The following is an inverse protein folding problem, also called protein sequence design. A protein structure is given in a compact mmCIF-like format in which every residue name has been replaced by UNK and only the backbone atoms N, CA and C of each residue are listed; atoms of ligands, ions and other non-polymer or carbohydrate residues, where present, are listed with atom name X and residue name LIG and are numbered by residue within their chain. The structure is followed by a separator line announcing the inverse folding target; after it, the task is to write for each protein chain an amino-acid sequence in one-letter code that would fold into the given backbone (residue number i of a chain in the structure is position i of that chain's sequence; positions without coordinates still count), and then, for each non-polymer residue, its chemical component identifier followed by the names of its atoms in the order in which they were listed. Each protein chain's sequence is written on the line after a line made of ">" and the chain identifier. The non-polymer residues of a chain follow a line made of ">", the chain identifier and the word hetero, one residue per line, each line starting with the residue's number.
data_IF_942102763783
#
_entry.id   IF_942102763783
#
_cell.length_a   1.000
_cell.length_b   1.000
_cell.length_c   1.000
_cell.angle_alpha   90.00
_cell.angle_beta   90.00
_cell.angle_gamma   90.00
#
_symmetry.space_group_name_H-M   'P 1'
#
loop_
_entity.id
_entity.type
_entity.pdbx_description
1 polymer ?
#
# COMPACT_ATOMS: atom_id res chain seq x y z
N UNK A 1 17.20 -2.31 -13.47
CA UNK A 1 16.92 -1.79 -12.26
C UNK A 1 18.14 -1.70 -11.40
N UNK A 2 19.02 -2.39 -12.34
CA UNK A 2 20.65 -2.86 -11.83
C UNK A 2 21.81 -1.43 -11.61
N UNK A 3 21.10 -0.52 -12.20
CA UNK A 3 21.95 1.12 -12.15
C UNK A 3 20.83 1.81 -11.48
N UNK A 4 20.37 1.49 -11.15
CA UNK A 4 18.94 2.44 -9.79
C UNK A 4 18.67 1.42 -9.03
N UNK A 5 18.29 2.15 -8.05
CA UNK A 5 17.67 1.53 -6.75
C UNK A 5 16.29 0.38 -7.78
N UNK A 6 16.43 -0.71 -7.07
CA UNK A 6 15.69 -1.81 -7.73
C UNK A 6 14.92 -1.66 -6.27
N UNK A 7 13.56 -0.87 -6.89
CA UNK A 7 12.45 -0.36 -5.22
C UNK A 7 11.99 -1.99 -5.33
N UNK A 8 12.38 -2.77 -6.12
CA UNK A 8 11.40 -4.01 -6.12
C UNK A 8 9.49 -3.61 -5.56
N UNK A 9 8.78 -3.28 -6.49
CA UNK A 9 7.44 -2.89 -6.26
C UNK A 9 6.53 -3.53 -5.62
N UNK A 10 6.76 -4.39 -5.42
CA UNK A 10 5.59 -5.77 -4.37
C UNK A 10 4.81 -4.94 -3.58
N UNK A 11 4.07 -4.39 -3.46
CA UNK A 11 3.01 -3.66 -2.67
C UNK A 11 2.75 -5.14 -1.61
N UNK A 12 3.48 -6.05 -1.22
CA UNK A 12 2.94 -7.42 -1.07
C UNK A 12 3.60 -7.81 -0.13
N UNK A 13 3.04 -7.91 1.19
CA UNK A 13 4.62 -8.49 2.06
C UNK A 13 4.41 -10.06 2.20
N UNK A 14 3.63 -10.85 1.32
CA UNK A 14 3.51 -12.42 1.19
C UNK A 14 4.51 -12.78 0.26
N UNK A 15 4.91 -11.36 -0.62
CA UNK A 15 6.58 -11.76 -1.45
C UNK A 15 7.69 -11.17 -1.08
N UNK A 16 7.62 -10.39 -0.43
CA UNK A 16 9.08 -9.63 0.49
C UNK A 16 9.33 -10.72 1.35
N UNK A 17 8.72 -11.58 2.28
CA UNK A 17 8.99 -12.83 3.10
C UNK A 17 9.40 -14.31 1.92
N UNK A 18 8.66 -14.02 0.80
CA UNK A 18 9.40 -15.07 -0.14
C UNK A 18 10.51 -14.48 -0.59
N UNK A 19 10.47 -13.67 -0.93
CA UNK A 19 12.30 -13.46 -1.40
C UNK A 19 13.64 -13.18 0.18
N UNK A 20 12.54 -13.10 0.55
CA UNK A 20 13.43 -13.02 2.24
C UNK A 20 13.83 -14.70 2.47
N UNK A 21 13.53 -15.46 1.65
CA UNK A 21 14.18 -17.08 1.88
C UNK A 21 14.94 -17.23 0.66
N UNK A 22 15.18 -16.62 -0.52
CA UNK A 22 16.12 -16.59 -1.57
C UNK A 22 17.24 -16.14 -1.72
N UNK A 23 18.91 -17.21 -1.76
CA UNK A 23 19.63 -16.51 -1.68
C UNK A 23 20.08 -15.94 -3.19
N UNK A 24 18.94 -15.52 -4.05
CA UNK A 24 19.31 -15.34 -5.60
C UNK A 24 19.72 -13.39 -5.62
N UNK A 25 19.91 -12.84 -7.03
CA UNK A 25 19.95 -11.92 -7.18
C UNK A 25 18.90 -10.84 -7.25
N UNK A 26 17.85 -11.69 -6.83
CA UNK A 26 16.79 -10.78 -6.52
C UNK A 26 16.36 -11.44 -5.04
N UNK A 27 17.57 -11.92 -3.86
CA UNK A 27 16.30 -12.08 -2.69
C UNK A 27 16.65 -10.67 -2.02
N UNK A 28 16.01 -10.71 -0.73
CA UNK A 28 16.03 -9.51 -0.01
C UNK A 28 16.48 -10.20 1.75
N UNK A 29 17.20 -9.15 2.15
CA UNK A 29 18.07 -9.51 3.21
C UNK A 29 16.87 -9.65 4.45
N UNK A 30 17.04 -11.17 5.31
CA UNK A 30 16.05 -11.22 6.33
C UNK A 30 15.91 -9.95 7.28
N UNK A 31 16.94 -8.99 7.48
CA UNK A 31 16.57 -7.82 8.49
C UNK A 31 15.86 -6.78 7.74
N UNK A 32 15.80 -6.88 6.29
CA UNK A 32 15.73 -5.69 5.70
C UNK A 32 14.03 -5.91 5.58
N UNK A 33 13.32 -6.96 5.83
CA UNK A 33 12.16 -7.91 5.58
C UNK A 33 11.21 -6.65 6.50
N UNK A 34 11.63 -6.32 7.35
CA UNK A 34 10.29 -5.50 8.30
C UNK A 34 9.72 -4.04 7.83
N UNK A 35 11.40 -3.39 7.52
CA UNK A 35 11.25 -2.34 6.56
C UNK A 35 10.76 -2.01 5.44
N UNK A 36 10.25 -2.85 4.60
CA UNK A 36 9.63 -3.14 3.28
C UNK A 36 8.18 -3.50 3.84
N UNK A 37 7.52 -4.30 4.92
CA UNK A 37 6.46 -4.42 5.44
C UNK A 37 5.62 -3.22 5.36
N UNK A 38 6.64 -2.34 6.42
CA UNK A 38 6.19 -1.44 7.09
C UNK A 38 6.11 0.02 5.79
N UNK A 39 6.88 0.20 4.79
CA UNK A 39 7.03 0.52 3.45
C UNK A 39 5.34 0.43 3.12
N UNK A 40 5.28 -0.99 2.65
CA UNK A 40 4.32 -1.18 1.80
C UNK A 40 2.90 -0.95 2.81
N UNK A 41 3.11 -1.05 3.86
CA UNK A 41 1.46 -0.71 4.85
C UNK A 41 1.14 0.85 5.10
N UNK A 42 2.29 1.87 4.87
CA UNK A 42 2.46 2.83 4.54
C UNK A 42 1.82 3.38 3.26
N UNK A 43 2.29 3.16 2.40
CA UNK A 43 1.79 3.17 1.15
C UNK A 43 0.34 2.66 1.04
N UNK A 44 -0.44 1.60 1.58
CA UNK A 44 -1.34 0.86 1.27
C UNK A 44 -2.52 2.06 2.39
N UNK A 45 -1.70 2.74 3.39
CA UNK A 45 -2.84 3.60 4.36
C UNK A 45 -2.46 5.33 3.26
N UNK A 46 -1.96 5.49 2.56
CA UNK A 46 -1.96 6.58 1.67
C UNK A 46 -2.82 6.52 0.83
N UNK A 47 -2.65 5.63 0.30
CA UNK A 47 -3.47 5.22 -0.98
C UNK A 47 -5.06 5.20 -0.50
N UNK A 48 -5.33 4.32 0.51
CA UNK A 48 -6.80 4.34 0.79
C UNK A 48 -7.03 5.81 1.35
N UNK A 49 -6.34 6.71 2.22
CA UNK A 49 -7.09 7.68 2.43
C UNK A 49 -6.89 8.94 1.15
N UNK A 50 -6.22 8.83 0.33
CA UNK A 50 -6.12 9.44 -1.39
C UNK A 50 -7.17 8.87 -1.75
N UNK A 51 -7.72 7.70 -1.79
CA UNK A 51 -8.88 7.20 -2.57
C UNK A 51 -10.55 7.73 -1.99
N UNK A 52 -10.09 7.56 -0.44
CA UNK A 52 -11.73 7.96 0.09
C UNK A 52 -11.71 9.37 -0.03
N UNK A 53 -10.43 10.49 -0.22
CA UNK A 53 -10.98 11.48 -0.20
C UNK A 53 -11.15 11.63 -1.63
N UNK A 54 -10.80 11.37 -2.48
CA UNK A 54 -10.78 11.91 -4.12
C UNK A 54 -12.25 11.05 -4.18
N UNK A 55 -12.94 10.02 -4.12
CA UNK A 55 -14.24 9.54 -3.95
C UNK A 55 -15.69 9.88 -2.83
N UNK A 56 -15.11 10.79 -1.69
CA UNK A 56 -15.97 10.95 -0.98
C UNK A 56 -16.96 11.56 -1.65
N UNK A 57 -18.17 11.30 -1.74
CA UNK A 57 -19.63 12.15 -2.35
C UNK A 57 -19.81 12.75 -0.97
N UNK A 58 -20.68 14.41 -1.40
CA UNK A 58 -20.73 14.95 -0.15
C UNK A 58 -22.31 14.27 0.04
N UNK A 59 -22.64 13.43 1.48
CA UNK A 59 -23.47 13.31 2.18
C UNK A 59 -24.64 13.97 1.75
N UNK A 60 -25.68 13.24 0.81
CA UNK A 60 -26.67 13.75 0.34
C UNK A 60 -27.65 14.67 1.99
N UNK A 61 -27.61 16.19 1.65
CA UNK A 61 -28.40 16.49 2.72
C UNK A 61 -29.85 15.73 2.74
N UNK A 62 -30.38 14.76 3.84
CA UNK A 62 -31.71 13.97 3.46
C UNK A 62 -32.46 15.61 3.51
N UNK A 63 -32.71 16.19 2.71
CA UNK A 63 -34.06 17.28 2.51
C UNK A 63 -35.06 16.18 3.50
N UNK A 64 -35.50 17.44 4.50
CA UNK A 64 -37.05 16.85 5.24
C UNK A 64 -37.90 16.81 4.28
N UNK A 65 -38.82 15.72 4.68
CA UNK A 65 -39.90 15.85 4.01
C UNK A 65 -40.90 16.67 4.21
N UNK A 66 -41.41 16.99 3.13
CA UNK A 66 -42.05 17.82 3.23
C UNK A 66 -43.45 17.58 3.90
N UNK A 67 -43.59 18.38 5.43
CA UNK A 67 -44.97 17.96 6.62
C UNK A 67 -45.93 17.96 6.10
N UNK A 68 -46.64 17.14 5.26
CA UNK A 68 -48.19 17.00 4.41
C UNK A 68 -48.76 15.64 5.17
#
# INVERSE_FOLDING_TARGET
>A
AYWFTASTSFANPAVTIARGLSNTFAGIRPFDIPSFIVAQALGAVLALAIVSWLLCEPAQVRQPDPAE
#
